data_IF_138579049316
#
_entry.id   IF_138579049316
#
_cell.length_a   1.000
_cell.length_b   1.000
_cell.length_c   1.000
_cell.angle_alpha   90.00
_cell.angle_beta   90.00
_cell.angle_gamma   90.00
#
_symmetry.space_group_name_H-M   'P 1'
#
loop_
_entity.id
_entity.type
_entity.pdbx_description
1 polymer ?
#
# COMPACT_ATOMS: atom_id res chain seq x y z
N UNK A 1 3.33 17.81 17.63
CA UNK A 1 4.02 18.48 17.18
C UNK A 1 4.26 18.19 15.21
N UNK A 2 3.52 18.37 14.43
CA UNK A 2 3.32 18.66 13.45
C UNK A 2 4.33 18.16 12.53
N UNK A 3 5.17 16.80 12.33
CA UNK A 3 6.17 16.95 11.27
C UNK A 3 5.86 17.36 9.67
N UNK A 4 6.38 18.54 9.45
CA UNK A 4 6.46 19.36 7.99
C UNK A 4 7.28 18.69 7.20
N UNK A 5 6.50 17.44 6.12
CA UNK A 5 7.30 16.98 5.32
C UNK A 5 7.23 18.18 4.41
N UNK A 6 8.60 18.25 3.72
CA UNK A 6 9.30 19.45 2.94
C UNK A 6 8.44 19.06 1.73
N UNK A 7 8.06 20.17 1.10
CA UNK A 7 7.03 20.49 -0.22
C UNK A 7 8.11 20.10 -1.18
N UNK A 8 9.20 20.23 -1.42
CA UNK A 8 9.65 19.68 -2.75
C UNK A 8 10.42 18.06 -2.47
N UNK A 9 10.28 17.45 -1.49
CA UNK A 9 10.18 15.45 -1.43
C UNK A 9 9.95 15.29 -2.90
N UNK A 10 10.40 14.27 -3.86
CA UNK A 10 10.03 13.49 -4.85
C UNK A 10 9.01 12.19 -3.77
N UNK A 11 8.53 11.27 -4.38
CA UNK A 11 8.12 10.56 -3.93
C UNK A 11 8.86 9.26 -3.11
N UNK A 12 10.56 9.13 -3.83
CA UNK A 12 11.47 8.17 -3.57
C UNK A 12 11.78 8.55 -1.81
N UNK A 13 12.43 10.19 -2.11
CA UNK A 13 12.14 11.09 -0.68
C UNK A 13 11.11 11.08 0.00
N UNK A 14 10.38 10.84 0.02
CA UNK A 14 8.95 10.95 0.86
C UNK A 14 8.67 9.25 1.45
N UNK A 15 8.78 8.14 0.77
CA UNK A 15 8.61 7.04 1.25
C UNK A 15 9.57 6.63 2.19
N UNK A 16 11.23 6.98 1.75
CA UNK A 16 12.66 6.98 2.40
C UNK A 16 12.12 7.76 3.90
N UNK A 17 11.51 8.80 3.75
CA UNK A 17 11.14 9.51 5.18
C UNK A 17 10.12 8.94 5.96
N UNK A 18 9.15 8.48 5.48
CA UNK A 18 8.10 7.65 6.54
C UNK A 18 8.62 6.38 6.66
N UNK A 19 9.51 5.50 5.99
CA UNK A 19 10.10 4.67 6.41
C UNK A 19 11.07 4.98 7.75
N UNK A 20 11.63 5.98 7.82
CA UNK A 20 12.34 6.30 8.90
C UNK A 20 11.88 6.82 10.51
N UNK A 21 10.47 7.39 9.80
CA UNK A 21 9.60 8.15 10.46
C UNK A 21 9.06 6.88 11.26
N UNK A 22 8.16 6.22 10.75
CA UNK A 22 7.35 4.77 11.00
C UNK A 22 8.40 3.64 11.42
N UNK A 23 9.30 3.44 11.94
CA UNK A 23 10.35 3.18 12.45
C UNK A 23 10.33 3.17 13.63
N UNK A 24 10.25 4.98 14.00
CA UNK A 24 10.32 5.15 15.65
C UNK A 24 9.36 5.24 16.22
N UNK A 25 8.43 5.81 15.19
CA UNK A 25 7.15 6.05 15.92
C UNK A 25 5.98 5.43 15.04
N UNK A 26 4.91 4.99 15.40
CA UNK A 26 3.74 4.61 14.87
C UNK A 26 2.50 5.44 14.14
N UNK A 27 2.20 5.09 13.03
CA UNK A 27 1.13 6.14 12.35
C UNK A 27 -0.35 5.73 13.31
N UNK A 28 -0.52 7.14 14.02
CA UNK A 28 -1.68 7.00 14.46
C UNK A 28 -3.13 7.40 13.41
N UNK A 29 -4.15 7.02 12.76
CA UNK A 29 -5.07 7.16 12.24
C UNK A 29 -6.35 7.05 12.29
N UNK A 30 -7.26 7.47 12.44
CA UNK A 30 -8.80 6.88 12.90
C UNK A 30 -9.13 6.60 14.44
N UNK A 31 -7.80 7.59 15.39
CA UNK A 31 -7.61 7.08 17.02
C UNK A 31 -7.17 5.74 17.21
N UNK A 32 -6.61 5.26 16.16
CA UNK A 32 -6.07 3.61 16.09
C UNK A 32 -4.46 3.78 16.08
N UNK A 33 -3.64 2.89 16.58
CA UNK A 33 -2.26 2.94 16.35
C UNK A 33 -1.58 1.61 15.30
N UNK A 34 -1.11 2.41 14.24
CA UNK A 34 -0.38 1.31 13.49
C UNK A 34 1.01 1.32 13.00
N UNK A 35 1.75 0.16 13.34
CA UNK A 35 3.06 -0.18 12.93
C UNK A 35 3.36 -0.43 11.68
N UNK A 36 4.81 -0.44 11.42
CA UNK A 36 5.10 -0.18 9.83
C UNK A 36 5.49 -2.10 10.11
N UNK A 37 5.07 -2.55 9.10
CA UNK A 37 5.23 -4.05 9.09
C UNK A 37 6.61 -4.39 8.44
N UNK A 38 6.29 -3.66 6.85
CA UNK A 38 6.91 -3.90 5.71
C UNK A 38 6.77 -2.22 4.89
N UNK A 39 8.12 -2.46 3.90
CA UNK A 39 8.02 -1.37 3.00
C UNK A 39 8.84 -1.96 1.52
N UNK A 40 7.92 -1.25 0.56
CA UNK A 40 8.08 -2.21 -0.99
C UNK A 40 8.58 -3.89 -1.09
N UNK A 41 6.86 -4.19 -0.07
CA UNK A 41 6.67 -5.87 -0.26
C UNK A 41 6.51 -5.79 -2.00
N UNK A 42 7.26 -6.79 -2.24
CA UNK A 42 7.21 -7.17 -4.12
C UNK A 42 6.38 -8.55 -3.90
N UNK A 43 5.54 -8.62 -5.19
CA UNK A 43 4.77 -9.35 -5.42
C UNK A 43 5.32 -10.47 -6.74
N UNK A 44 5.37 -11.49 -7.26
CA UNK A 44 5.08 -12.95 -6.15
C UNK A 44 6.10 -13.41 -5.18
N UNK A 45 7.78 -12.16 -5.18
CA UNK A 45 8.38 -12.74 -4.33
C UNK A 45 8.88 -12.74 -3.05
N UNK A 46 7.37 -13.18 -2.04
CA UNK A 46 7.55 -13.34 -1.00
C UNK A 46 8.66 -14.72 -0.44
N UNK A 47 8.82 -15.36 -1.37
CA UNK A 47 9.21 -16.58 -1.33
C UNK A 47 11.08 -16.22 -1.97
N UNK A 48 11.80 -15.84 -1.03
CA UNK A 48 13.55 -16.20 -0.96
C UNK A 48 14.24 -16.83 -2.12
N UNK A 49 13.19 -17.91 -2.31
CA UNK A 49 13.96 -19.18 -3.11
C UNK A 49 13.55 -18.89 -4.73
N UNK A 50 12.46 -18.14 -5.14
CA UNK A 50 11.85 -17.90 -6.32
C UNK A 50 12.56 -17.09 -7.28
N UNK A 51 12.92 -17.53 -7.88
CA UNK A 51 14.17 -16.71 -9.17
C UNK A 51 13.05 -16.03 -10.06
N UNK A 52 12.37 -15.61 -10.23
CA UNK A 52 11.49 -15.15 -10.94
C UNK A 52 11.81 -13.62 -11.27
N UNK A 53 11.64 -13.53 -12.55
CA UNK A 53 12.50 -12.55 -13.47
C UNK A 53 11.54 -11.58 -12.56
N UNK A 54 12.68 -10.09 -12.61
CA UNK A 54 12.21 -8.52 -12.25
C UNK A 54 11.17 -8.03 -13.25
N UNK A 55 10.61 -8.62 -14.04
CA UNK A 55 9.25 -7.84 -15.19
C UNK A 55 8.36 -8.22 -14.34
N UNK A 56 7.83 -9.15 -13.53
CA UNK A 56 6.37 -9.15 -12.95
C UNK A 56 6.12 -8.45 -11.81
N UNK A 57 7.21 -8.07 -10.95
CA UNK A 57 7.28 -7.61 -9.53
C UNK A 57 6.41 -6.55 -9.53
N UNK A 58 4.70 -6.34 -8.86
CA UNK A 58 4.82 -5.74 -8.10
C UNK A 58 4.20 -5.12 -6.60
N UNK A 59 5.14 -3.96 -6.44
CA UNK A 59 5.26 -4.28 -4.68
C UNK A 59 4.29 -3.10 -4.47
N UNK A 60 3.75 -3.14 -2.62
CA UNK A 60 3.41 -2.10 -2.45
C UNK A 60 4.24 -1.61 -1.71
N UNK A 61 3.96 -0.10 -1.29
CA UNK A 61 4.89 0.87 -0.98
C UNK A 61 5.05 0.25 0.49
N UNK A 62 3.80 0.75 1.60
CA UNK A 62 3.79 0.41 2.85
C UNK A 62 2.83 -0.85 3.12
N UNK A 63 2.85 -1.74 3.99
CA UNK A 63 2.27 -2.51 4.93
C UNK A 63 2.28 -2.10 6.14
N UNK A 64 0.88 -1.57 6.91
CA UNK A 64 0.78 -1.31 8.78
C UNK A 64 0.09 -2.32 8.79
N UNK A 65 -0.06 -2.43 10.30
CA UNK A 65 -1.01 -2.98 11.02
C UNK A 65 -1.19 -2.27 12.40
N UNK A 66 -2.48 -2.51 12.77
CA UNK A 66 -2.99 -2.26 13.89
C UNK A 66 -2.99 -3.96 14.66
N UNK A 67 -2.69 -3.85 15.96
CA UNK A 67 -2.66 -4.75 16.74
C UNK A 67 -3.90 -4.77 17.57
N UNK A 68 -4.46 -3.79 17.72
CA UNK A 68 -5.81 -3.16 17.98
C UNK A 68 -6.92 -4.24 17.74
N UNK A 69 -7.29 -3.49 16.27
CA UNK A 69 -8.01 -3.78 15.31
C UNK A 69 -8.01 -5.44 14.42
N UNK A 70 -6.64 -5.68 14.37
CA UNK A 70 -6.28 -7.26 13.52
C UNK A 70 -6.50 -6.12 12.33
N UNK A 71 -6.01 -4.97 11.70
CA UNK A 71 -6.26 -4.65 10.45
C UNK A 71 -4.90 -4.43 10.05
N UNK A 72 -4.90 -4.60 8.48
CA UNK A 72 -3.72 -4.27 7.72
C UNK A 72 -4.34 -2.98 7.20
N UNK A 73 -3.23 -2.15 6.65
CA UNK A 73 -3.63 -1.12 5.77
C UNK A 73 -2.67 -1.63 4.50
N UNK A 74 -2.84 -1.70 3.29
CA UNK A 74 -1.83 -1.49 2.57
C UNK A 74 -2.04 -0.15 2.00
N UNK A 75 -0.93 0.15 1.54
CA UNK A 75 -0.78 1.76 1.29
C UNK A 75 0.03 1.96 -0.06
N UNK A 76 -0.39 2.98 -0.93
CA UNK A 76 -0.08 3.07 -2.43
C UNK A 76 0.62 4.41 -1.67
N UNK A 77 1.42 4.92 -2.12
CA UNK A 77 2.45 6.13 -1.92
C UNK A 77 2.22 7.41 -2.59
N UNK A 78 2.28 7.89 -2.77
CA UNK A 78 1.99 9.39 -4.19
C UNK A 78 2.83 10.76 -3.02
N UNK A 79 3.20 11.25 -4.30
CA UNK A 79 3.64 12.37 -3.58
C UNK A 79 2.90 13.47 -3.68
N UNK A 80 1.98 13.85 -5.31
CA UNK A 80 1.12 14.71 -5.12
C UNK A 80 -0.05 14.40 -6.59
N UNK A 81 -1.05 14.02 -6.31
CA UNK A 81 -1.73 14.06 -6.90
C UNK A 81 -3.04 14.46 -7.23
N UNK A 82 -2.50 15.00 -8.83
CA UNK A 82 -3.31 16.27 -9.62
C UNK A 82 -3.85 15.89 -10.84
N UNK A 83 -5.41 16.17 -10.68
CA UNK A 83 -6.05 15.40 -11.94
C UNK A 83 -6.67 13.95 -11.95
N UNK A 84 -7.85 14.03 -12.49
CA UNK A 84 -8.59 12.23 -12.24
C UNK A 84 -7.43 11.36 -13.00
N UNK A 85 -6.89 11.36 -13.72
CA UNK A 85 -5.97 10.47 -14.50
C UNK A 85 -5.49 10.32 -13.57
N UNK A 86 -4.41 10.72 -13.11
CA UNK A 86 -3.58 10.36 -11.49
C UNK A 86 -4.14 9.62 -10.66
N UNK A 87 -5.56 10.06 -9.91
CA UNK A 87 -6.07 9.60 -9.23
C UNK A 87 -6.76 7.98 -9.70
N UNK A 88 -7.35 7.88 -10.97
CA UNK A 88 -8.03 7.13 -11.19
C UNK A 88 -6.14 5.91 -11.44
N UNK A 89 -5.13 6.28 -12.09
CA UNK A 89 -3.98 4.94 -12.17
C UNK A 89 -3.42 4.73 -10.58
N UNK A 90 -3.10 5.57 -9.88
CA UNK A 90 -3.05 5.36 -8.52
C UNK A 90 -4.18 4.64 -7.49
N UNK A 91 -5.59 4.70 -7.65
CA UNK A 91 -6.63 3.65 -7.41
C UNK A 91 -6.41 2.44 -7.74
N UNK A 92 -6.12 1.95 -9.09
CA UNK A 92 -6.16 1.00 -9.87
C UNK A 92 -5.01 0.35 -9.24
N UNK A 93 -3.61 1.12 -8.91
CA UNK A 93 -2.74 0.49 -8.58
C UNK A 93 -2.50 -0.21 -7.46
N UNK A 94 -2.93 1.13 -5.95
CA UNK A 94 -4.37 0.39 -4.65
C UNK A 94 -4.69 -1.14 -4.74
N UNK A 95 -5.68 -1.04 -5.53
CA UNK A 95 -6.46 -2.00 -6.04
C UNK A 95 -6.06 -3.40 -6.22
N UNK A 96 -5.28 -3.24 -7.38
CA UNK A 96 -4.23 -4.26 -7.70
C UNK A 96 -3.68 -5.15 -6.52
N UNK A 97 -2.48 -4.06 -6.09
CA UNK A 97 -1.65 -4.06 -5.05
C UNK A 97 -2.24 -4.91 -3.72
N UNK A 98 -3.35 -4.39 -3.45
CA UNK A 98 -4.06 -4.97 -2.19
C UNK A 98 -5.03 -6.52 -2.40
N UNK A 99 -5.11 -6.52 -3.64
CA UNK A 99 -5.69 -7.69 -4.35
C UNK A 99 -4.85 -9.06 -3.81
N UNK A 100 -3.46 -8.74 -4.84
CA UNK A 100 -2.44 -9.23 -4.50
C UNK A 100 -1.56 -9.83 -3.56
N UNK A 101 -1.98 -8.92 -2.16
CA UNK A 101 -1.86 -9.28 -0.84
C UNK A 101 -3.02 -10.28 -0.32
N UNK A 102 -3.92 -9.87 -0.28
CA UNK A 102 -5.08 -10.67 -0.02
C UNK A 102 -4.94 -12.09 -0.56
N UNK A 103 -4.74 -12.43 -1.60
CA UNK A 103 -4.62 -13.74 -1.94
C UNK A 103 -3.45 -14.37 -1.30
N UNK A 104 -1.97 -13.95 -1.47
CA UNK A 104 -0.94 -14.36 -1.18
C UNK A 104 -0.84 -14.52 0.69
N UNK A 105 -1.69 -13.97 1.00
CA UNK A 105 -1.34 -13.53 3.13
C UNK A 105 -1.30 -14.55 3.35
N UNK A 106 -0.02 -14.59 4.20
CA UNK A 106 0.49 -15.67 5.06
C UNK A 106 1.52 -15.38 6.07
N UNK A 107 1.19 -15.57 7.38
CA UNK A 107 1.62 -15.34 8.61
C UNK A 107 3.22 -15.43 8.74
N UNK A 108 3.67 -16.69 7.95
CA UNK A 108 4.85 -16.80 7.83
C UNK A 108 5.89 -15.93 7.11
N UNK A 109 5.15 -16.09 6.06
CA UNK A 109 5.58 -15.47 4.56
C UNK A 109 6.08 -13.88 4.66
N UNK A 110 4.89 -13.45 5.78
CA UNK A 110 4.59 -11.80 6.39
C UNK A 110 5.70 -11.74 7.42
N UNK A 111 6.16 -12.47 8.53
CA UNK A 111 6.89 -12.49 8.89
C UNK A 111 8.21 -12.39 8.54
N UNK A 112 9.19 -13.53 7.69
CA UNK A 112 9.78 -13.51 6.61
C UNK A 112 10.17 -12.23 6.18
N UNK A 113 9.15 -11.50 5.33
CA UNK A 113 9.07 -10.32 4.63
C UNK A 113 9.62 -9.28 5.53
N UNK A 114 8.91 -9.27 6.87
CA UNK A 114 9.25 -8.41 7.89
C UNK A 114 10.44 -8.04 8.47
N UNK A 115 11.14 -9.48 8.57
CA UNK A 115 12.40 -9.40 8.98
C UNK A 115 13.27 -9.19 8.52
N UNK A 116 13.44 -9.34 6.91
CA UNK A 116 14.00 -8.96 5.75
C UNK A 116 13.95 -7.47 5.31
N UNK A 117 13.15 -6.65 5.61
CA UNK A 117 13.07 -5.17 5.66
C UNK A 117 13.41 -4.74 6.73
N UNK A 118 13.30 -5.11 8.07
CA UNK A 118 13.84 -4.35 9.07
C UNK A 118 15.82 -4.75 9.77
N UNK A 119 16.01 -6.29 9.35
CA UNK A 119 17.45 -6.24 9.25
C UNK A 119 18.60 -6.01 7.88
N UNK A 120 17.50 -6.10 6.80
CA UNK A 120 18.36 -5.00 5.97
C UNK A 120 19.09 -3.77 5.98
N UNK A 121 18.16 -2.94 6.52
CA UNK A 121 18.14 -1.34 7.46
C UNK A 121 18.83 -1.91 8.65
N UNK A 122 20.04 -2.73 9.00
CA UNK A 122 20.85 -2.58 10.36
C UNK A 122 22.49 -1.64 9.81
N UNK A 123 22.69 -2.09 8.39
CA UNK A 123 23.58 -1.10 7.51
C UNK A 123 23.40 0.29 7.89
N UNK A 124 22.15 1.22 8.05
CA UNK A 124 22.26 2.40 7.96
C UNK A 124 21.97 2.33 9.65
N UNK A 125 22.74 2.40 10.73
CA UNK A 125 22.73 2.78 11.52
C UNK A 125 21.88 3.44 12.68
N UNK A 126 21.01 2.22 13.15
CA UNK A 126 19.90 2.62 13.84
C UNK A 126 19.31 1.13 14.13
N UNK A 127 19.42 0.38 15.47
CA UNK A 127 18.98 -1.07 15.80
C UNK A 127 17.56 -0.69 15.83
N UNK A 128 17.72 -2.07 15.84
CA UNK A 128 16.30 -3.29 15.78
C UNK A 128 15.65 -2.75 16.29
N UNK A 129 13.98 -1.90 16.25
CA UNK A 129 13.08 -1.65 17.54
C UNK A 129 12.99 -3.42 17.90
N UNK A 130 13.19 -3.58 18.98
CA UNK A 130 12.96 -4.88 19.70
C UNK A 130 11.40 -4.71 19.47
N UNK A 131 10.39 -4.22 19.68
CA UNK A 131 9.25 -3.71 19.83
C UNK A 131 8.23 -4.69 18.48
N UNK A 132 8.84 -4.89 17.43
CA UNK A 132 8.24 -5.23 16.12
C UNK A 132 8.33 -7.05 16.08
N UNK A 133 8.99 -7.48 17.20
CA UNK A 133 9.15 -9.36 17.32
C UNK A 133 8.62 -9.50 17.36
N UNK A 134 7.70 -8.54 18.55
CA UNK A 134 6.13 -9.25 19.38
C UNK A 134 4.84 -9.31 18.65
N UNK A 135 4.62 -8.54 17.64
CA UNK A 135 3.63 -8.30 17.08
C UNK A 135 3.37 -9.74 16.37
N UNK A 136 2.17 -10.17 16.66
CA UNK A 136 1.33 -11.42 16.37
C UNK A 136 0.17 -11.34 15.32
N UNK A 137 0.50 -11.51 14.12
CA UNK A 137 -0.82 -11.02 13.13
C UNK A 137 -2.28 -11.89 13.19
N UNK A 138 -3.12 -11.56 13.05
CA UNK A 138 -4.40 -12.22 12.80
C UNK A 138 -4.15 -13.48 11.43
N UNK A 139 -4.88 -14.37 12.03
CA UNK A 139 -4.87 -15.32 10.37
C UNK A 139 -6.29 -15.58 9.64
N UNK A 140 -6.67 -14.06 10.17
CA UNK A 140 -7.91 -13.65 9.65
C UNK A 140 -8.09 -11.49 9.90
N UNK A 141 -6.66 -11.18 9.43
CA UNK A 141 -7.13 -9.57 9.76
C UNK A 141 -8.18 -8.69 8.48
N UNK A 142 -8.65 -7.56 8.79
CA UNK A 142 -9.37 -7.29 8.10
C UNK A 142 -7.91 -6.13 7.64
N UNK A 143 -8.31 -6.25 6.01
CA UNK A 143 -7.29 -5.56 5.65
C UNK A 143 -8.11 -4.65 4.72
N UNK A 144 -7.66 -3.08 4.64
CA UNK A 144 -7.73 -1.49 4.07
C UNK A 144 -6.93 -1.46 3.11
N UNK A 145 -7.52 -0.96 1.62
CA UNK A 145 -6.95 -0.22 1.33
C UNK A 145 -6.30 1.39 1.16
N UNK A 146 -4.93 1.82 0.89
CA UNK A 146 -5.45 3.04 1.37
C UNK A 146 -4.56 4.13 0.60
N UNK A 147 -4.82 4.90 -0.07
CA UNK A 147 -3.80 6.23 -0.94
C UNK A 147 -3.46 6.97 -0.07
N UNK A 148 -2.47 7.06 0.16
CA UNK A 148 -1.66 8.38 0.98
C UNK A 148 -1.03 9.15 -0.11
N UNK A 149 -0.73 10.28 0.34
CA UNK A 149 0.08 11.63 -0.35
C UNK A 149 0.03 12.94 0.50
N UNK A 150 0.91 13.28 -0.09
CA UNK A 150 1.28 15.33 0.67
C UNK A 150 -0.14 15.93 0.69
N UNK A 151 -0.22 15.97 -0.81
CA UNK A 151 -1.43 16.74 -1.23
C UNK A 151 -2.45 15.76 -2.35
N UNK A 152 -3.84 16.24 -2.18
CA UNK A 152 -4.79 15.95 -3.16
C UNK A 152 -5.53 17.12 -3.66
N UNK A 153 -5.89 17.14 -5.22
CA UNK A 153 -6.85 17.82 -5.32
C UNK A 153 -8.20 18.49 -4.84
N UNK A 154 -8.87 19.05 -4.86
CA UNK A 154 -9.90 19.62 -4.25
C UNK A 154 -11.13 18.67 -3.84
N UNK A 155 -11.51 17.63 -5.16
CA UNK A 155 -12.33 16.84 -5.31
C UNK A 155 -11.96 15.65 -5.28
N UNK A 156 -10.78 15.30 -4.64
CA UNK A 156 -10.23 13.79 -4.86
C UNK A 156 -10.97 12.66 -3.83
N UNK A 157 -11.48 13.24 -2.55
CA UNK A 157 -12.53 12.56 -2.01
C UNK A 157 -13.93 11.89 -2.58
N UNK A 158 -14.31 12.95 -3.21
CA UNK A 158 -15.97 12.43 -4.19
C UNK A 158 -15.54 11.59 -5.24
N UNK A 159 -14.09 11.82 -5.92
CA UNK A 159 -14.18 10.88 -6.95
C UNK A 159 -13.47 9.64 -6.87
N UNK A 160 -13.09 9.31 -5.55
CA UNK A 160 -12.63 8.23 -5.04
C UNK A 160 -14.00 7.38 -4.90
N UNK A 161 -14.84 8.17 -3.92
CA UNK A 161 -16.12 7.33 -3.83
C UNK A 161 -16.87 7.13 -4.69
N UNK A 162 -16.98 7.75 -6.34
CA UNK A 162 -17.70 7.13 -7.43
C UNK A 162 -16.80 6.00 -7.77
N UNK A 163 -15.14 6.04 -8.06
CA UNK A 163 -14.47 4.75 -8.03
C UNK A 163 -14.57 3.06 -7.07
N UNK A 164 -14.93 3.87 -6.15
CA UNK A 164 -15.52 2.84 -5.27
C UNK A 164 -16.89 2.24 -4.97
N UNK A 165 -17.69 2.83 -6.16
CA UNK A 165 -19.05 2.50 -6.48
C UNK A 165 -19.04 1.68 -7.81
N UNK A 166 -18.19 1.82 -8.83
CA UNK A 166 -17.73 1.01 -9.76
C UNK A 166 -17.22 -0.26 -9.54
N UNK A 167 -18.37 -1.24 -10.28
CA UNK A 167 -17.52 -2.62 -10.97
C UNK A 167 -16.92 -2.82 -11.86
N UNK A 168 -16.25 -4.19 -11.52
CA UNK A 168 -14.81 -4.64 -12.50
C UNK A 168 -14.99 -3.69 -13.94
N UNK A 169 -15.49 -3.94 -14.56
CA UNK A 169 -16.18 -3.44 -15.80
C UNK A 169 -16.00 -2.31 -16.26
N UNK A 170 -16.79 -1.63 -15.02
CA UNK A 170 -16.67 -0.16 -15.45
C UNK A 170 -15.38 0.61 -15.01
N UNK A 171 -14.66 -0.20 -13.99
CA UNK A 171 -13.51 0.39 -13.71
C UNK A 171 -12.30 -0.10 -14.53
N UNK A 172 -12.44 -0.87 -15.71
CA UNK A 172 -11.61 -1.22 -16.30
C UNK A 172 -11.71 -0.39 -17.20
N UNK A 173 -13.39 0.10 -18.07
CA UNK A 173 -13.64 0.98 -19.13
C UNK A 173 -12.82 2.33 -18.69
N UNK A 174 -13.02 2.73 -17.66
CA UNK A 174 -12.54 4.00 -16.94
C UNK A 174 -10.95 4.30 -17.33
N UNK A 175 -10.87 2.82 -16.73
CA UNK A 175 -8.99 3.22 -16.75
C UNK A 175 -8.16 2.88 -18.00
N UNK A 176 -9.05 2.11 -18.64
CA UNK A 176 -8.37 1.61 -20.52
C UNK A 176 -8.30 3.57 -21.24
N UNK A 177 -8.90 4.34 -20.92
CA UNK A 177 -8.68 5.98 -21.45
C UNK A 177 -7.28 6.31 -20.99
N UNK A 178 -6.92 6.16 -19.52
CA UNK A 178 -5.64 6.92 -19.22
C UNK A 178 -4.85 6.03 -19.30
N UNK A 179 -4.32 4.69 -18.91
CA UNK A 179 -3.75 3.88 -18.56
C UNK A 179 -2.93 3.81 -19.85
N UNK A 180 -1.21 3.78 -19.48
CA UNK A 180 -0.53 2.98 -20.60
C UNK A 180 -0.92 1.51 -20.99
N UNK A 181 -0.56 0.90 -22.06
CA UNK A 181 -1.04 -0.43 -22.17
C UNK A 181 -0.23 -1.52 -21.47
N UNK A 182 0.48 -1.03 -21.32
CA UNK A 182 1.25 -1.86 -20.06
C UNK A 182 0.10 -1.83 -18.48
N UNK A 183 0.43 -1.01 -18.29
CA UNK A 183 -0.59 -0.73 -16.74
C UNK A 183 -1.95 -1.41 -17.10
N UNK A 184 -2.41 -0.71 -17.94
CA UNK A 184 -4.29 -1.82 -18.41
C UNK A 184 -3.74 -3.11 -18.33
N UNK A 185 -3.11 -3.53 -19.22
CA UNK A 185 -3.22 -5.01 -19.33
C UNK A 185 -3.00 -5.72 -18.25
N UNK A 186 -1.89 -5.22 -17.11
CA UNK A 186 -1.55 -6.03 -16.04
C UNK A 186 -2.79 -5.72 -15.14
N UNK A 187 -3.42 -4.16 -14.93
CA UNK A 187 -5.36 -4.37 -14.24
C UNK A 187 -6.07 -5.19 -14.79
N UNK A 188 -6.35 -5.60 -16.56
CA UNK A 188 -7.34 -6.39 -16.77
C UNK A 188 -7.13 -7.82 -16.83
N UNK A 189 -6.02 -7.91 -15.91
CA UNK A 189 -5.54 -9.94 -16.20
C UNK A 189 -6.09 -9.62 -14.55
N UNK A 190 -6.93 -9.06 -13.71
CA UNK A 190 -7.37 -9.31 -12.25
C UNK A 190 -8.84 -9.92 -13.22
N UNK A 191 -9.10 -10.73 -12.37
CA UNK A 191 -10.21 -11.70 -12.81
C UNK A 191 -11.19 -11.21 -11.79
N UNK A 192 -12.48 -11.58 -12.36
CA UNK A 192 -13.63 -11.62 -11.38
C UNK A 192 -14.04 -12.01 -9.95
N UNK A 193 -13.66 -12.99 -9.63
CA UNK A 193 -13.05 -13.59 -8.37
C UNK A 193 -12.16 -12.89 -7.51
N UNK A 194 -11.10 -12.43 -8.12
CA UNK A 194 -10.01 -11.88 -7.50
C UNK A 194 -10.60 -10.43 -7.05
N UNK A 195 -11.53 -9.96 -7.80
CA UNK A 195 -11.92 -8.48 -7.36
C UNK A 195 -13.11 -8.25 -6.39
N UNK A 196 -13.74 -9.61 -6.59
CA UNK A 196 -14.39 -9.81 -5.18
C UNK A 196 -14.12 -9.94 -3.48
N UNK A 197 -12.94 -10.09 -4.22
CA UNK A 197 -11.93 -9.94 -2.47
C UNK A 197 -12.02 -8.76 -2.14
N UNK A 198 -12.05 -7.71 -3.29
CA UNK A 198 -12.27 -6.42 -2.68
C UNK A 198 -13.62 -5.37 -2.58
N UNK A 199 -14.37 -6.01 -3.10
CA UNK A 199 -15.85 -5.21 -3.13
C UNK A 199 -16.09 -4.75 -2.09
N UNK A 200 -16.00 -5.05 -0.78
CA UNK A 200 -16.84 -4.43 -0.06
C UNK A 200 -15.83 -3.85 0.75
N UNK A 201 -14.56 -3.32 0.28
CA UNK A 201 -13.40 -2.58 0.74
C UNK A 201 -13.21 -1.22 0.38
N UNK A 202 -13.95 -0.36 0.44
CA UNK A 202 -13.19 0.89 -0.47
C UNK A 202 -11.95 1.07 0.12
N UNK A 203 -11.57 1.89 -0.90
CA UNK A 203 -10.32 2.65 -1.32
C UNK A 203 -10.54 4.08 -0.16
N UNK A 204 -9.51 4.30 0.94
CA UNK A 204 -9.14 5.74 1.65
C UNK A 204 -8.25 5.99 1.24
N UNK A 205 -8.67 7.62 1.56
CA UNK A 205 -7.65 9.01 1.16
C UNK A 205 -6.46 8.70 2.63
N UNK A 206 -5.72 8.93 2.38
CA UNK A 206 -4.88 9.75 3.89
C UNK A 206 -3.94 10.96 3.18
N UNK A 207 -3.97 11.83 3.59
CA UNK A 207 -3.33 13.26 3.30
C UNK A 207 -2.26 13.43 4.62
N UNK A 208 -0.74 13.32 4.07
CA UNK A 208 0.07 13.79 4.79
C UNK A 208 0.05 15.28 5.43
N UNK A 209 -0.16 15.17 6.70
CA UNK A 209 0.67 16.81 6.96
C UNK A 209 1.84 17.03 6.85
#
# INVERSE_FOLDING_TARGET
MGCYVDLNMNEWELQHYLTKKWRKENLYYNGFEYHLVCWELMFPSWDINDKRTKWNEISIDFILYSIELSEFLCVELKNIIKGKKNLLSAYCQATQRTIHFIEQYDVKKLNRARNRCHTSSINERGGIDSTIDEIKFSKKPAIKRVLMAKSFQSNASGFIDSLNALNRSELQNEYSIYSTNKEFERFNAIKEEQFNLIEHNPLFLIQLD
#
